data_IF_582583936776
#
_entry.id   IF_582583936776
#
_cell.length_a   1.000
_cell.length_b   1.000
_cell.length_c   1.000
_cell.angle_alpha   90.00
_cell.angle_beta   90.00
_cell.angle_gamma   90.00
#
_symmetry.space_group_name_H-M   'P 1'
#
loop_
_entity.id
_entity.type
_entity.pdbx_description
1 polymer ?
#
# COMPACT_ATOMS: atom_id res chain seq x y z
N UNK A 1 -45.04 -87.71 -24.53
CA UNK A 1 -45.69 -86.40 -23.96
C UNK A 1 -45.29 -86.55 -22.51
N UNK A 2 -45.31 -84.80 -22.08
CA UNK A 2 -44.63 -83.68 -23.20
C UNK A 2 -44.52 -83.04 -21.93
N UNK A 3 -43.24 -82.39 -22.63
CA UNK A 3 -41.98 -81.19 -21.53
C UNK A 3 -42.73 -79.77 -20.96
N UNK A 4 -42.22 -79.15 -19.89
CA UNK A 4 -41.94 -77.56 -19.72
C UNK A 4 -42.60 -76.61 -18.67
N UNK A 5 -42.24 -75.90 -17.70
CA UNK A 5 -42.06 -74.67 -17.50
C UNK A 5 -43.65 -73.73 -17.47
N UNK A 6 -43.53 -72.81 -16.32
CA UNK A 6 -43.80 -71.53 -15.89
C UNK A 6 -42.34 -70.90 -16.19
N UNK A 7 -42.08 -69.59 -16.45
CA UNK A 7 -43.07 -68.70 -15.67
C UNK A 7 -43.61 -67.26 -16.67
N UNK A 8 -44.45 -66.41 -15.65
CA UNK A 8 -45.00 -65.09 -15.88
C UNK A 8 -43.92 -64.11 -16.65
N UNK A 9 -44.93 -63.17 -16.91
CA UNK A 9 -44.59 -61.84 -17.71
C UNK A 9 -43.44 -61.13 -16.73
N UNK A 10 -42.31 -60.60 -17.05
CA UNK A 10 -41.55 -60.00 -15.94
C UNK A 10 -42.52 -58.26 -16.39
N UNK A 11 -42.66 -57.92 -15.21
CA UNK A 11 -42.28 -56.71 -14.81
C UNK A 11 -40.79 -56.10 -14.77
N UNK A 12 -40.58 -55.82 -15.78
CA UNK A 12 -39.23 -55.21 -15.59
C UNK A 12 -39.21 -53.64 -15.46
N UNK A 13 -39.64 -53.51 -14.39
CA UNK A 13 -39.67 -51.64 -14.09
C UNK A 13 -38.08 -51.76 -13.56
N UNK A 14 -37.60 -50.93 -14.42
CA UNK A 14 -36.13 -50.36 -14.50
C UNK A 14 -35.72 -49.75 -12.96
N UNK A 15 -34.85 -50.53 -12.21
CA UNK A 15 -34.00 -50.12 -10.96
C UNK A 15 -33.00 -49.04 -11.76
N UNK A 16 -33.22 -47.89 -11.41
CA UNK A 16 -31.74 -46.61 -11.90
C UNK A 16 -30.59 -47.45 -11.18
N UNK A 17 -29.67 -47.87 -12.17
CA UNK A 17 -28.30 -47.91 -12.13
C UNK A 17 -27.32 -47.19 -10.54
N UNK A 18 -26.76 -48.11 -10.06
CA UNK A 18 -26.15 -46.85 -8.90
C UNK A 18 -25.52 -45.70 -9.69
N UNK A 19 -24.84 -45.86 -11.01
CA UNK A 19 -23.95 -45.40 -11.38
C UNK A 19 -24.66 -43.60 -11.89
N UNK A 20 -26.05 -43.99 -12.36
CA UNK A 20 -26.89 -42.92 -13.07
C UNK A 20 -27.29 -42.54 -12.15
N UNK A 21 -27.70 -42.96 -10.02
CA UNK A 21 -27.91 -42.02 -8.92
C UNK A 21 -26.69 -41.14 -8.60
N UNK A 22 -25.00 -41.36 -8.76
CA UNK A 22 -24.67 -40.68 -8.48
C UNK A 22 -24.39 -39.72 -9.79
N UNK A 23 -24.30 -39.87 -11.17
CA UNK A 23 -24.57 -38.90 -12.23
C UNK A 23 -25.35 -37.94 -11.96
N UNK A 24 -26.67 -38.15 -11.70
CA UNK A 24 -28.05 -37.31 -11.59
C UNK A 24 -27.17 -36.84 -10.25
N UNK A 25 -27.08 -36.80 -8.87
CA UNK A 25 -26.47 -36.38 -7.84
C UNK A 25 -25.46 -35.21 -8.19
N UNK A 26 -24.69 -35.68 -9.19
CA UNK A 26 -23.27 -34.83 -9.59
C UNK A 26 -24.20 -33.33 -10.66
N UNK A 27 -24.82 -33.93 -11.14
CA UNK A 27 -25.74 -32.51 -11.86
C UNK A 27 -26.64 -31.97 -10.91
N UNK A 28 -27.18 -32.38 -10.00
CA UNK A 28 -27.95 -31.63 -9.00
C UNK A 28 -26.60 -30.49 -8.52
N UNK A 29 -25.72 -31.26 -7.80
CA UNK A 29 -24.57 -30.21 -6.99
C UNK A 29 -23.85 -29.39 -7.55
N UNK A 30 -23.75 -29.63 -9.57
CA UNK A 30 -23.26 -28.70 -10.39
C UNK A 30 -24.05 -27.46 -10.55
N UNK A 31 -25.41 -27.55 -10.40
CA UNK A 31 -26.18 -26.78 -10.96
C UNK A 31 -26.52 -25.94 -9.63
N UNK A 32 -26.30 -26.41 -8.32
CA UNK A 32 -26.57 -25.68 -7.04
C UNK A 32 -25.61 -24.87 -6.83
N UNK A 33 -24.11 -25.25 -7.62
CA UNK A 33 -22.45 -24.73 -7.11
C UNK A 33 -23.06 -23.64 -8.70
N UNK A 34 -23.58 -23.75 -9.67
CA UNK A 34 -24.06 -22.92 -10.40
C UNK A 34 -24.56 -21.09 -10.40
N UNK A 35 -26.00 -21.73 -9.45
CA UNK A 35 -26.64 -20.98 -8.99
C UNK A 35 -25.98 -20.06 -7.30
N UNK A 36 -25.81 -20.82 -7.00
CA UNK A 36 -24.84 -19.36 -5.88
C UNK A 36 -23.29 -18.76 -6.48
N UNK A 37 -22.98 -19.60 -7.97
CA UNK A 37 -21.57 -18.44 -8.24
C UNK A 37 -22.60 -17.05 -8.97
N UNK A 38 -23.78 -17.49 -9.37
CA UNK A 38 -24.63 -16.30 -10.22
C UNK A 38 -25.04 -15.49 -9.24
N UNK A 39 -24.97 -15.93 -7.86
CA UNK A 39 -25.71 -15.22 -7.25
C UNK A 39 -24.25 -14.22 -6.62
N UNK A 40 -23.59 -15.00 -5.86
CA UNK A 40 -22.23 -14.25 -5.68
C UNK A 40 -21.71 -12.97 -6.50
N UNK A 41 -21.99 -13.24 -7.81
CA UNK A 41 -21.75 -12.32 -9.18
C UNK A 41 -22.74 -11.42 -8.72
N UNK A 42 -23.75 -11.28 -8.82
CA UNK A 42 -24.92 -10.71 -8.35
C UNK A 42 -24.31 -9.68 -7.08
N UNK A 43 -23.98 -9.77 -6.29
CA UNK A 43 -24.06 -9.73 -4.77
C UNK A 43 -22.47 -8.63 -5.08
N UNK A 44 -21.72 -8.85 -5.81
CA UNK A 44 -20.27 -8.53 -6.44
C UNK A 44 -20.53 -6.79 -6.96
N UNK A 45 -21.41 -7.62 -8.11
CA UNK A 45 -21.81 -6.11 -9.05
C UNK A 45 -22.81 -5.00 -8.23
N UNK A 46 -23.68 -5.87 -7.38
CA UNK A 46 -24.49 -4.64 -6.57
C UNK A 46 -23.26 -3.80 -5.80
N UNK A 47 -22.43 -4.10 -4.89
CA UNK A 47 -21.71 -3.43 -4.37
C UNK A 47 -21.09 -2.68 -5.00
N UNK A 48 -20.14 -3.25 -6.57
CA UNK A 48 -19.52 -2.44 -7.48
C UNK A 48 -20.58 -1.10 -7.99
N UNK A 49 -21.35 -0.69 -8.25
CA UNK A 49 -22.84 0.24 -8.53
C UNK A 49 -22.87 1.11 -7.68
N UNK A 50 -22.95 0.65 -6.08
CA UNK A 50 -23.30 1.16 -4.99
C UNK A 50 -21.82 1.84 -4.75
N UNK A 51 -20.80 1.24 -4.62
CA UNK A 51 -19.19 1.73 -4.35
C UNK A 51 -19.33 2.79 -5.41
N UNK A 52 -19.21 2.69 -6.83
CA UNK A 52 -19.27 3.57 -7.94
C UNK A 52 -19.94 4.61 -7.87
N UNK A 53 -22.01 5.10 -7.24
CA UNK A 53 -22.55 5.86 -6.45
C UNK A 53 -21.87 6.51 -5.90
N UNK A 54 -20.91 5.96 -4.54
CA UNK A 54 -20.63 6.82 -3.39
C UNK A 54 -19.66 7.81 -3.87
N UNK A 55 -18.87 6.82 -5.02
CA UNK A 55 -17.34 7.55 -5.29
C UNK A 55 -17.61 8.96 -6.27
N UNK A 56 -18.92 8.70 -6.90
CA UNK A 56 -18.93 9.88 -8.14
C UNK A 56 -20.18 10.70 -7.03
N UNK A 57 -20.32 10.68 -5.92
CA UNK A 57 -20.82 11.43 -4.66
C UNK A 57 -20.09 12.27 -4.23
N UNK A 58 -18.67 11.51 -3.82
CA UNK A 58 -17.43 12.25 -3.28
C UNK A 58 -16.41 13.21 -4.06
N UNK A 59 -16.21 12.85 -5.30
CA UNK A 59 -15.63 13.32 -6.75
C UNK A 59 -16.48 14.95 -6.97
N UNK A 60 -17.83 14.54 -6.67
CA UNK A 60 -18.69 16.30 -6.63
C UNK A 60 -18.49 16.98 -5.50
N UNK A 61 -18.83 16.72 -4.23
CA UNK A 61 -18.04 17.22 -3.30
C UNK A 61 -16.97 18.12 -3.20
N UNK A 62 -15.78 17.09 -3.82
CA UNK A 62 -14.48 17.24 -3.54
C UNK A 62 -14.25 18.77 -4.46
N UNK A 63 -15.01 18.28 -5.96
CA UNK A 63 -15.07 20.01 -7.15
C UNK A 63 -15.36 20.92 -6.56
N UNK A 64 -16.96 20.89 -6.12
CA UNK A 64 -17.07 21.93 -5.15
C UNK A 64 -16.33 22.98 -3.91
N UNK A 65 -15.85 21.79 -3.33
CA UNK A 65 -14.91 22.06 -2.28
C UNK A 65 -13.35 22.73 -2.98
N UNK A 66 -12.69 22.13 -3.50
CA UNK A 66 -11.88 22.69 -4.71
C UNK A 66 -12.64 24.22 -5.44
N UNK A 67 -13.43 24.25 -5.84
CA UNK A 67 -14.01 25.57 -6.15
C UNK A 67 -14.16 26.68 -5.66
N UNK A 68 -14.63 26.32 -4.88
CA UNK A 68 -14.77 27.11 -3.15
C UNK A 68 -13.61 27.50 -2.95
N UNK A 69 -12.76 26.56 -1.98
CA UNK A 69 -10.98 26.97 -1.85
C UNK A 69 -10.64 27.85 -2.96
N UNK A 70 -10.43 27.45 -4.28
CA UNK A 70 -9.99 28.32 -5.57
C UNK A 70 -11.01 30.06 -5.36
N UNK A 71 -12.13 29.84 -5.36
CA UNK A 71 -12.83 31.55 -5.33
C UNK A 71 -12.25 32.15 -4.11
N UNK A 72 -11.98 31.42 -2.42
CA UNK A 72 -11.49 31.88 -1.62
C UNK A 72 -10.09 32.79 -1.86
N UNK A 73 -9.09 31.53 -2.34
CA UNK A 73 -7.95 32.34 -2.86
C UNK A 73 -7.75 33.20 -3.65
N UNK A 74 -8.61 33.00 -4.91
CA UNK A 74 -8.73 34.25 -5.61
C UNK A 74 -9.22 35.60 -5.04
N UNK A 75 -10.31 35.52 -4.23
CA UNK A 75 -10.94 36.67 -3.42
C UNK A 75 -9.91 37.50 -2.28
N UNK A 76 -8.38 36.84 -1.66
CA UNK A 76 -7.80 36.79 -0.75
C UNK A 76 -6.66 37.27 -1.38
N UNK A 77 -6.12 36.67 -3.17
CA UNK A 77 -5.27 37.54 -3.78
C UNK A 77 -5.75 39.04 -4.29
N UNK A 78 -7.08 38.91 -4.42
CA UNK A 78 -7.81 39.88 -4.76
C UNK A 78 -7.17 41.78 -3.79
N UNK A 79 -7.53 40.89 -2.70
CA UNK A 79 -7.61 41.81 -1.46
C UNK A 79 -6.51 42.07 -1.10
N UNK A 80 -5.27 41.45 -1.32
CA UNK A 80 -3.79 41.32 -1.20
C UNK A 80 -3.21 42.14 -2.64
N UNK A 81 -3.45 42.58 -3.85
CA UNK A 81 -2.88 43.08 -4.93
C UNK A 81 -2.38 42.57 -5.36
N UNK A 82 -2.02 41.17 -5.04
CA UNK A 82 -1.86 40.36 -6.35
C UNK A 82 -2.61 40.09 -7.27
N UNK A 83 -2.07 40.05 -8.83
CA UNK A 83 -3.22 40.05 -9.96
C UNK A 83 -2.96 38.61 -10.27
N UNK A 84 -4.47 38.08 -10.26
CA UNK A 84 -4.33 36.59 -11.44
C UNK A 84 -3.59 36.78 -12.93
N UNK A 85 -2.60 35.48 -12.93
CA UNK A 85 -2.21 35.47 -14.26
C UNK A 85 -2.91 34.56 -14.76
N UNK A 86 -3.92 34.59 -15.92
CA UNK A 86 -4.87 33.76 -16.65
C UNK A 86 -3.82 32.76 -16.75
N UNK A 87 -4.45 31.12 -16.93
CA UNK A 87 -3.49 30.19 -17.49
C UNK A 87 -3.73 29.98 -18.59
N UNK A 88 -2.96 30.33 -19.48
CA UNK A 88 -3.44 29.97 -20.91
C UNK A 88 -4.50 28.55 -21.60
N UNK A 89 -5.69 29.60 -21.58
CA UNK A 89 -6.65 28.04 -22.09
C UNK A 89 -8.10 28.65 -21.73
N UNK A 90 -8.46 29.66 -21.46
CA UNK A 90 -9.93 30.03 -21.36
C UNK A 90 -9.99 31.91 -21.22
N UNK A 91 -10.71 31.99 -22.03
CA UNK A 91 -10.94 33.57 -22.09
C UNK A 91 -11.01 34.93 -21.48
N UNK A 92 -10.71 35.45 -21.25
CA UNK A 92 -11.35 36.87 -20.06
C UNK A 92 -9.96 37.98 -20.18
N UNK A 93 -11.55 38.72 -20.69
CA UNK A 93 -11.12 40.19 -21.20
C UNK A 93 -10.43 41.64 -20.16
N UNK A 94 -9.48 42.27 -20.92
CA UNK A 94 -8.70 43.16 -20.26
C UNK A 94 -9.32 43.96 -19.50
N UNK A 95 -7.84 44.82 -18.84
CA UNK A 95 -7.97 44.88 -17.30
C UNK A 95 -8.10 46.48 -17.50
N UNK A 96 -8.31 47.01 -15.74
CA UNK A 96 -8.38 48.26 -15.50
C UNK A 96 -7.45 48.71 -13.99
N UNK A 97 -6.12 49.24 -14.48
CA UNK A 97 -5.47 49.76 -13.87
C UNK A 97 -5.31 50.64 -12.41
N UNK A 98 -4.68 50.33 -11.22
CA UNK A 98 -4.42 51.75 -10.60
C UNK A 98 -3.37 51.14 -9.90
N UNK A 99 -1.97 52.11 -9.43
CA UNK A 99 -0.97 52.48 -9.02
C UNK A 99 -0.58 53.00 -7.76
N UNK A 100 0.43 52.80 -7.11
CA UNK A 100 0.72 53.62 -5.99
C UNK A 100 0.84 53.13 -4.34
N UNK A 101 1.99 52.54 -4.04
CA UNK A 101 2.97 52.93 -3.31
C UNK A 101 3.06 53.26 -1.36
N UNK A 102 4.10 53.61 -0.64
CA UNK A 102 3.89 52.97 0.64
C UNK A 102 4.47 53.85 1.31
N UNK A 103 4.24 53.97 2.52
CA UNK A 103 5.43 54.21 3.33
C UNK A 103 5.93 52.90 5.01
N UNK A 104 7.02 52.33 4.97
CA UNK A 104 8.06 51.85 5.99
C UNK A 104 7.72 52.36 8.02
N UNK A 105 8.69 52.06 8.63
CA UNK A 105 9.59 51.77 8.84
C UNK A 105 9.83 50.67 9.92
N UNK A 106 11.03 50.18 10.59
CA UNK A 106 11.44 49.41 11.67
C UNK A 106 11.48 50.08 12.93
N UNK A 107 11.25 49.56 14.14
CA UNK A 107 12.51 49.80 15.31
C UNK A 107 13.00 48.34 15.77
N UNK A 108 14.32 48.33 16.38
CA UNK A 108 14.99 47.16 16.33
C UNK A 108 15.41 48.08 18.03
N UNK A 109 15.64 46.77 19.01
CA UNK A 109 16.41 47.45 20.54
C UNK A 109 17.45 45.98 20.31
N UNK A 110 19.12 45.92 20.52
CA UNK A 110 19.41 45.18 21.12
C UNK A 110 19.59 45.33 22.78
N UNK A 111 20.51 44.14 23.59
CA UNK A 111 21.57 44.28 24.07
C UNK A 111 21.79 42.84 24.41
N UNK A 112 23.36 43.13 25.27
CA UNK A 112 23.91 41.18 24.78
C UNK A 112 24.37 40.61 26.15
N UNK A 113 24.38 39.00 26.08
CA UNK A 113 25.89 38.86 26.64
C UNK A 113 26.37 37.62 25.59
N UNK A 114 27.84 37.38 26.37
CA UNK A 114 28.66 36.92 26.01
C UNK A 114 29.54 35.52 26.78
N UNK A 115 29.50 34.53 26.56
CA UNK A 115 30.45 33.39 27.39
C UNK A 115 31.37 32.69 26.29
N UNK A 116 32.35 32.42 26.46
CA UNK A 116 33.29 31.72 25.01
C UNK A 116 34.21 30.28 25.95
N UNK A 117 34.13 29.84 24.87
CA UNK A 117 34.97 28.54 25.13
C UNK A 117 34.29 26.91 25.84
N UNK A 118 35.15 25.90 25.05
CA UNK A 118 36.16 25.37 23.42
C UNK A 118 35.46 24.42 22.92
N UNK A 119 35.67 24.73 21.57
CA UNK A 119 36.09 23.57 20.30
C UNK A 119 37.39 22.32 20.57
N UNK A 120 36.32 21.17 20.20
CA UNK A 120 37.10 19.76 20.10
C UNK A 120 36.31 18.79 19.34
N UNK A 121 36.00 18.36 18.18
CA UNK A 121 37.38 18.47 17.20
C UNK A 121 36.04 17.36 16.13
N UNK A 122 36.32 17.44 15.15
CA UNK A 122 35.52 17.88 13.71
C UNK A 122 36.07 15.47 13.38
N UNK A 123 35.34 14.80 13.13
CA UNK A 123 35.63 13.82 12.47
C UNK A 123 35.89 14.11 11.04
N UNK A 124 37.12 13.00 10.36
CA UNK A 124 37.61 13.56 8.99
C UNK A 124 36.28 13.57 7.59
N UNK A 125 36.02 14.07 6.83
CA UNK A 125 35.21 14.04 5.63
C UNK A 125 35.23 13.11 5.28
N UNK A 126 33.87 12.17 5.13
CA UNK A 126 33.91 10.95 4.27
C UNK A 126 34.58 10.92 2.93
N UNK A 127 35.40 9.71 2.08
CA UNK A 127 35.86 10.19 1.00
C UNK A 127 34.77 10.16 0.37
N UNK A 128 34.99 11.30 -1.16
CA UNK A 128 34.62 11.35 -2.11
C UNK A 128 33.49 10.17 -2.65
N UNK A 129 32.26 10.67 -3.35
CA UNK A 129 31.52 9.58 -3.72
C UNK A 129 32.47 8.56 -4.86
N UNK A 130 32.70 7.85 -5.01
CA UNK A 130 32.84 6.72 -6.16
C UNK A 130 31.55 7.25 -7.15
N UNK A 131 31.61 6.54 -8.38
CA UNK A 131 31.42 6.98 -9.72
C UNK A 131 29.70 6.50 -9.31
N UNK A 132 28.71 7.91 -9.92
CA UNK A 132 27.67 7.06 -9.29
C UNK A 132 26.87 5.92 -10.08
N UNK A 133 27.19 4.86 -9.89
CA UNK A 133 26.32 3.42 -10.18
C UNK A 133 25.32 3.46 -10.88
N UNK A 134 24.81 3.36 -11.80
CA UNK A 134 24.02 3.51 -12.52
C UNK A 134 22.23 3.19 -11.96
N UNK A 135 21.11 4.19 -11.42
CA UNK A 135 19.86 3.85 -10.68
C UNK A 135 19.33 3.01 -11.49
N UNK A 136 19.64 1.76 -10.52
CA UNK A 136 18.85 0.49 -11.05
C UNK A 136 18.05 0.11 -9.48
N UNK A 137 17.61 -1.32 -10.06
CA UNK A 137 16.59 -1.82 -8.87
C UNK A 137 17.88 -2.93 -8.12
N UNK A 138 18.93 -3.14 -8.77
CA UNK A 138 20.29 -3.89 -8.66
C UNK A 138 20.71 -3.31 -7.17
N UNK A 139 20.85 -1.75 -6.85
CA UNK A 139 21.03 -1.03 -5.55
C UNK A 139 20.15 -1.57 -4.34
N UNK A 140 18.92 -2.00 -4.67
CA UNK A 140 18.14 -2.38 -3.72
C UNK A 140 18.07 -3.71 -2.37
N UNK A 141 18.08 -3.92 -1.44
CA UNK A 141 18.95 -5.06 -0.57
C UNK A 141 17.24 -5.54 -0.56
N UNK A 142 16.82 -6.62 -1.62
CA UNK A 142 15.25 -7.23 -0.89
C UNK A 142 15.73 -8.16 -0.45
N UNK A 143 14.96 -8.34 0.93
CA UNK A 143 15.18 -10.54 1.20
C UNK A 143 13.84 -10.41 1.28
N UNK A 144 13.45 -11.89 1.50
CA UNK A 144 12.26 -12.72 2.30
C UNK A 144 12.62 -12.74 3.62
N UNK A 145 11.29 -12.22 4.44
CA UNK A 145 11.56 -12.72 6.09
C UNK A 145 10.17 -12.77 6.39
N UNK A 146 10.54 -13.53 7.59
CA UNK A 146 9.29 -13.99 8.48
C UNK A 146 8.91 -13.34 9.45
N UNK A 147 7.93 -12.72 10.04
CA UNK A 147 7.03 -12.34 10.91
C UNK A 147 6.95 -13.48 12.28
N UNK A 148 8.27 -13.11 13.24
CA UNK A 148 7.87 -14.06 14.48
C UNK A 148 7.07 -13.15 15.85
N UNK A 149 7.01 -11.68 15.75
CA UNK A 149 6.36 -11.54 16.88
C UNK A 149 5.33 -10.28 15.67
N UNK A 150 4.33 -9.99 16.25
CA UNK A 150 3.52 -8.60 16.01
C UNK A 150 2.96 -8.16 17.30
N UNK A 151 3.26 -7.20 17.48
CA UNK A 151 2.26 -6.38 18.81
C UNK A 151 2.08 -4.61 17.88
N UNK A 152 1.08 -4.09 18.57
CA UNK A 152 0.73 -2.77 18.27
C UNK A 152 1.82 -1.33 19.25
N UNK A 153 1.65 -0.62 18.28
CA UNK A 153 2.73 -0.01 18.86
C UNK A 153 2.12 0.81 20.08
N UNK A 154 2.77 1.11 21.07
CA UNK A 154 2.20 1.57 22.30
C UNK A 154 1.50 3.00 21.84
N UNK A 155 2.60 4.03 21.39
CA UNK A 155 2.15 5.09 21.21
C UNK A 155 1.50 5.66 20.12
N UNK A 156 0.88 4.53 18.64
CA UNK A 156 0.45 4.61 17.47
C UNK A 156 -0.57 3.51 17.41
N UNK A 157 -1.61 4.13 17.21
CA UNK A 157 -2.53 2.72 16.75
C UNK A 157 -2.45 2.54 15.63
N UNK A 158 -2.18 3.39 14.85
CA UNK A 158 -2.33 2.79 13.25
C UNK A 158 -1.03 2.29 13.19
N UNK A 159 -0.10 1.61 13.33
CA UNK A 159 1.24 1.25 13.44
C UNK A 159 1.09 -0.15 14.40
N UNK A 160 2.22 -1.16 13.89
CA UNK A 160 2.56 -2.74 13.73
C UNK A 160 4.27 -2.43 14.26
N UNK A 161 4.53 -2.81 15.59
CA UNK A 161 5.83 -3.33 15.65
C UNK A 161 6.25 -4.98 15.47
N UNK A 162 6.70 -5.46 14.44
CA UNK A 162 7.33 -6.59 14.09
C UNK A 162 8.84 -6.77 14.26
N UNK A 163 8.66 -7.83 14.68
CA UNK A 163 10.34 -8.94 15.04
C UNK A 163 10.00 -9.81 13.65
N UNK A 164 11.06 -9.35 12.63
CA UNK A 164 11.20 -10.26 11.23
C UNK A 164 12.23 -10.88 11.23
N UNK A 165 12.54 -11.84 11.33
CA UNK A 165 13.38 -13.09 10.67
C UNK A 165 14.01 -12.74 9.36
N UNK A 166 15.46 -12.33 8.78
CA UNK A 166 15.49 -11.90 8.13
C UNK A 166 17.17 -13.07 7.27
N UNK A 167 17.04 -13.96 8.01
CA UNK A 167 18.12 -15.25 7.80
C UNK A 167 19.10 -13.70 8.48
N UNK A 168 19.29 -13.41 9.55
CA UNK A 168 20.13 -12.99 9.96
C UNK A 168 20.58 -13.15 11.67
N UNK A 169 21.33 -13.29 12.33
CA UNK A 169 21.50 -13.92 13.67
C UNK A 169 20.53 -13.12 14.69
N UNK A 170 19.96 -11.95 14.52
CA UNK A 170 19.03 -11.51 15.03
C UNK A 170 17.76 -10.86 14.42
N UNK A 171 16.67 -11.07 14.76
CA UNK A 171 15.59 -10.45 14.07
C UNK A 171 15.60 -9.06 14.44
N UNK A 172 15.20 -8.56 12.67
CA UNK A 172 15.08 -6.85 12.60
C UNK A 172 14.01 -6.04 13.25
N UNK A 173 13.70 -5.02 13.99
CA UNK A 173 12.42 -4.79 14.09
C UNK A 173 12.06 -3.79 12.93
N UNK A 174 10.58 -3.92 12.83
CA UNK A 174 10.29 -2.85 11.50
C UNK A 174 8.69 -2.41 12.76
N UNK A 175 8.50 -0.85 11.95
CA UNK A 175 7.50 -0.92 12.09
C UNK A 175 6.78 -0.32 11.04
N UNK A 176 5.11 -1.14 10.89
CA UNK A 176 4.45 -1.33 9.63
C UNK A 176 3.09 -0.34 9.63
N UNK A 177 2.74 0.51 8.81
CA UNK A 177 1.54 0.88 9.01
C UNK A 177 0.25 0.21 8.76
N UNK A 178 0.07 -0.83 8.75
CA UNK A 178 -0.64 -1.91 8.50
C UNK A 178 -2.14 -1.97 9.29
N UNK A 179 -1.91 -1.45 10.63
CA UNK A 179 -3.48 -1.79 11.35
C UNK A 179 -4.64 -1.89 10.98
N UNK A 180 -4.70 -0.87 10.05
CA UNK A 180 -6.44 -0.81 9.39
C UNK A 180 -6.12 -1.43 8.15
N UNK A 181 -5.11 -2.01 7.77
CA UNK A 181 -5.44 -3.42 6.56
C UNK A 181 -5.48 -4.51 6.55
N UNK A 182 -4.66 -5.03 7.46
CA UNK A 182 -4.40 -6.18 7.85
C UNK A 182 -4.43 -6.78 9.49
N UNK A 183 -5.39 -7.65 10.07
CA UNK A 183 -5.46 -7.79 11.48
C UNK A 183 -4.56 -8.46 11.65
N UNK A 184 -3.90 -8.39 13.19
CA UNK A 184 -2.31 -9.06 13.95
C UNK A 184 -2.45 -10.49 13.69
N UNK A 185 -3.88 -11.15 13.75
CA UNK A 185 -3.86 -12.91 13.26
C UNK A 185 -3.18 -13.53 11.85
N UNK A 186 -3.32 -12.27 10.95
CA UNK A 186 -2.93 -12.41 9.57
C UNK A 186 -1.52 -11.69 9.11
N UNK A 187 -0.95 -11.40 10.40
CA UNK A 187 0.38 -10.81 10.47
C UNK A 187 1.50 -11.68 11.06
N UNK A 188 0.84 -12.50 12.40
CA UNK A 188 2.06 -13.22 13.15
C UNK A 188 2.42 -14.78 12.35
N UNK A 189 3.37 -15.11 12.18
CA UNK A 189 4.04 -16.04 11.25
C UNK A 189 4.17 -15.85 9.06
N UNK A 190 3.60 -14.52 8.92
CA UNK A 190 3.53 -14.63 8.21
C UNK A 190 4.88 -13.65 7.21
N UNK A 191 5.36 -15.13 6.21
CA UNK A 191 6.13 -14.33 5.24
C UNK A 191 5.79 -13.21 4.20
N UNK A 192 6.80 -12.27 4.12
CA UNK A 192 6.83 -10.97 3.63
C UNK A 192 8.07 -10.71 2.78
N UNK A 193 8.08 -9.87 2.04
CA UNK A 193 9.30 -9.20 1.34
C UNK A 193 9.98 -8.00 2.02
N UNK A 194 11.20 -7.91 2.07
CA UNK A 194 11.30 -7.03 2.82
C UNK A 194 12.76 -5.84 2.21
N UNK A 195 13.09 -4.40 2.69
CA UNK A 195 13.74 -3.88 1.88
C UNK A 195 14.84 -3.22 3.30
N UNK A 196 15.94 -4.25 2.94
CA UNK A 196 16.81 -4.21 4.18
C UNK A 196 18.09 -2.93 4.19
N UNK A 197 18.44 -2.57 3.44
CA UNK A 197 19.49 -1.55 3.04
C UNK A 197 19.18 0.02 2.88
N UNK A 198 17.66 0.09 3.58
CA UNK A 198 17.38 1.68 4.03
C UNK A 198 18.20 1.69 5.51
N UNK A 199 18.50 3.49 5.22
CA UNK A 199 18.75 4.34 6.79
C UNK A 199 17.57 3.73 7.95
N UNK A 200 17.96 3.09 9.03
CA UNK A 200 16.95 3.12 10.11
C UNK A 200 16.03 4.42 10.12
N UNK A 201 15.09 4.39 10.41
CA UNK A 201 14.05 5.13 10.63
C UNK A 201 13.83 5.73 12.48
N UNK A 202 13.68 6.23 13.09
CA UNK A 202 12.73 6.42 13.97
C UNK A 202 11.20 6.60 14.05
N UNK A 203 10.13 5.87 14.37
CA UNK A 203 9.14 6.06 14.01
C UNK A 203 8.06 5.92 15.87
N UNK A 204 8.02 7.17 15.98
CA UNK A 204 7.41 7.41 17.51
C UNK A 204 8.38 6.42 18.54
N UNK A 205 9.42 6.96 18.60
CA UNK A 205 10.31 6.63 19.55
C UNK A 205 10.49 4.83 19.31
N UNK A 206 10.39 4.02 18.36
CA UNK A 206 10.82 2.26 18.19
C UNK A 206 11.18 3.06 16.79
N UNK A 207 12.87 2.45 16.86
CA UNK A 207 13.46 2.40 15.12
C UNK A 207 13.29 1.02 14.45
N UNK A 208 13.01 1.03 12.85
CA UNK A 208 12.62 0.73 12.02
C UNK A 208 13.83 0.13 11.30
N UNK A 209 14.23 -0.87 10.90
CA UNK A 209 15.47 -1.53 10.73
C UNK A 209 15.12 -1.64 9.60
N UNK A 210 13.55 -2.29 8.99
CA UNK A 210 13.67 -2.36 7.55
C UNK A 210 11.91 -1.86 7.22
N UNK A 211 11.89 -2.37 5.80
CA UNK A 211 10.79 -2.07 5.44
C UNK A 211 9.84 -3.15 4.40
N UNK A 212 8.43 -3.38 5.44
CA UNK A 212 8.02 -4.34 4.75
C UNK A 212 7.12 -3.73 3.13
N UNK A 213 7.14 -4.56 2.17
CA UNK A 213 6.87 -4.46 0.69
C UNK A 213 5.84 -4.74 0.28
N UNK A 214 4.72 -3.69 0.25
CA UNK A 214 3.32 -3.94 -0.41
C UNK A 214 3.26 -3.58 -1.54
N UNK A 215 1.81 -4.02 -2.64
CA UNK A 215 1.10 -3.27 -2.97
C UNK A 215 0.46 -2.31 -2.59
N UNK A 216 0.16 -1.37 -3.04
CA UNK A 216 -0.73 0.16 -2.48
C UNK A 216 -1.88 0.86 -3.51
N UNK A 217 -2.70 0.68 -3.49
CA UNK A 217 -3.70 2.12 -3.59
C UNK A 217 -4.53 2.43 -3.22
N UNK A 218 -5.25 3.67 -2.95
CA UNK A 218 -5.99 5.22 -2.59
C UNK A 218 -6.42 4.03 -1.64
N UNK A 219 -7.14 2.95 -1.72
CA UNK A 219 -8.46 2.43 -0.97
C UNK A 219 -7.71 0.66 -0.27
N UNK A 220 -6.69 0.75 -0.72
CA UNK A 220 -5.98 -0.82 -0.38
C UNK A 220 -4.85 -0.75 -0.27
N UNK A 221 -4.28 -2.01 0.48
CA UNK A 221 -2.68 -2.26 0.76
C UNK A 221 -2.55 -3.43 0.87
N UNK A 222 -2.21 -4.13 0.25
CA UNK A 222 -1.40 -5.69 0.52
C UNK A 222 -0.01 -6.12 0.45
N UNK A 223 -0.20 -6.96 1.86
CA UNK A 223 1.32 -7.18 2.12
C UNK A 223 2.08 -8.39 0.67
N UNK A 224 3.33 -7.76 -0.20
CA UNK A 224 4.22 -8.73 -1.16
C UNK A 224 3.92 -9.91 -0.52
N UNK A 225 3.67 -11.00 -1.28
CA UNK A 225 3.57 -12.64 -0.09
C UNK A 225 4.98 -13.12 -1.23
N UNK A 226 5.76 -13.23 -0.49
CA UNK A 226 7.13 -14.65 -1.75
C UNK A 226 6.27 -15.99 -1.95
N UNK A 227 6.74 -16.18 -3.22
CA UNK A 227 6.64 -17.68 -3.31
C UNK A 227 6.53 -18.78 -2.24
N UNK A 228 5.67 -20.07 -2.28
CA UNK A 228 5.82 -21.19 -1.58
C UNK A 228 7.23 -21.48 -1.46
N UNK A 229 7.47 -21.82 -0.37
CA UNK A 229 9.08 -23.13 0.03
C UNK A 229 9.63 -21.54 0.30
N UNK A 230 9.81 -20.54 -0.03
CA UNK A 230 10.87 -19.27 0.32
C UNK A 230 11.20 -19.46 1.88
N UNK A 231 12.46 -18.99 2.32
CA UNK A 231 13.30 -19.18 3.16
C UNK A 231 13.30 -18.07 3.78
N UNK A 232 13.53 -17.03 4.70
CA UNK A 232 13.89 -15.98 5.88
C UNK A 232 15.61 -16.09 5.34
N UNK A 233 15.97 -14.83 4.71
CA UNK A 233 17.10 -14.34 4.09
C UNK A 233 17.03 -14.60 2.46
N UNK A 234 16.20 -15.59 1.88
CA UNK A 234 16.12 -15.66 0.67
C UNK A 234 16.12 -14.29 0.12
N UNK A 235 16.99 -14.51 -1.13
CA UNK A 235 17.44 -12.92 -1.50
C UNK A 235 16.58 -12.72 -2.98
N UNK A 236 15.53 -11.24 -3.03
CA UNK A 236 15.01 -11.19 -3.98
C UNK A 236 15.53 -10.36 -5.19
N UNK A 237 15.58 -10.42 -6.67
CA UNK A 237 16.38 -9.95 -7.34
C UNK A 237 15.31 -9.95 -8.57
N UNK A 238 15.17 -8.78 -9.69
CA UNK A 238 14.99 -8.67 -10.87
C UNK A 238 15.35 -9.29 -11.69
N UNK A 239 15.28 -9.87 -12.66
CA UNK A 239 15.55 -10.01 -13.99
C UNK A 239 15.75 -8.99 -15.21
N UNK A 240 17.05 -9.48 -15.57
CA UNK A 240 17.84 -8.56 -15.99
C UNK A 240 18.67 -6.84 -15.47
N UNK A 241 18.65 -7.24 -14.35
CA UNK A 241 18.98 -6.48 -13.25
C UNK A 241 20.44 -7.45 -12.34
N UNK A 242 21.78 -6.41 -12.41
CA UNK A 242 22.62 -7.48 -11.37
C UNK A 242 22.60 -6.80 -10.19
N UNK A 243 22.79 -7.50 -9.20
CA UNK A 243 22.42 -7.51 -7.72
C UNK A 243 22.95 -6.83 -7.38
N UNK A 244 23.92 -6.06 -7.10
CA UNK A 244 24.55 -4.93 -6.46
C UNK A 244 24.17 -3.92 -5.32
N UNK A 245 23.42 -4.57 -3.83
CA UNK A 245 23.04 -3.57 -3.10
C UNK A 245 23.99 -2.53 -2.34
N UNK A 246 23.61 -1.81 -2.19
CA UNK A 246 24.10 -0.23 -1.61
C UNK A 246 24.52 -0.57 0.03
N UNK A 247 25.69 -0.36 0.61
CA UNK A 247 26.20 -0.91 2.52
C UNK A 247 24.35 -0.41 2.67
N UNK A 248 24.29 1.12 2.61
CA UNK A 248 23.22 1.70 3.14
C UNK A 248 22.26 2.58 1.74
N UNK A 249 21.17 3.36 1.85
CA UNK A 249 20.85 4.13 0.42
C UNK A 249 21.31 5.17 1.16
N UNK A 250 21.48 6.24 0.53
CA UNK A 250 21.18 7.31 0.85
C UNK A 250 20.34 8.40 0.73
N UNK A 251 19.35 8.72 1.64
CA UNK A 251 18.23 9.49 1.87
C UNK A 251 18.40 10.75 0.49
N UNK A 252 19.00 11.37 0.12
CA UNK A 252 19.44 12.34 -0.72
C UNK A 252 19.83 12.24 -1.73
#
# INVERSE_FOLDING_TARGET
>A
LSTRFFPGFSRFSLKMSALQRVLANNEVAQQMIESMKSEISGIRQMKIEEWKKQLRQENSLLRDSVEKAKAQLIALECASGRPQIPIPGENVEKPTKVEAQPPSSEMAEKVPSAEKKPKKEKPPPPPKAAPEAPIDVGRLDFRVGKIVEVSRHPDADSLYVEKIDCGEPQPRTVVSGLVRFVPLEEMQNRMVVLLCNLKPAKMRGVTSEAMVMCASSPDKVEILAPPEGAAPGDLVHCQGFERQPDAQLNPK
#
